data_IF_546956603457
#
_entry.id   IF_546956603457
#
_cell.length_a   1.000
_cell.length_b   1.000
_cell.length_c   1.000
_cell.angle_alpha   90.00
_cell.angle_beta   90.00
_cell.angle_gamma   90.00
#
_symmetry.space_group_name_H-M   'P 1'
#
loop_
_entity.id
_entity.type
_entity.pdbx_description
1 polymer ?
#
# COMPACT_ATOMS: atom_id res chain seq x y z
N UNK A 1 9.14 -22.54 2.69
CA UNK A 1 7.60 -21.83 2.93
C UNK A 1 7.24 -21.63 4.30
N UNK A 2 6.80 -22.97 5.16
CA UNK A 2 5.77 -22.62 6.48
C UNK A 2 7.02 -22.32 7.70
N UNK A 3 8.43 -22.74 7.90
CA UNK A 3 9.39 -21.62 8.64
C UNK A 3 9.53 -20.38 8.58
N UNK A 4 9.62 -19.88 7.45
CA UNK A 4 9.58 -18.49 7.25
C UNK A 4 8.36 -17.76 7.25
N UNK A 5 6.97 -18.13 6.92
CA UNK A 5 5.43 -18.00 7.39
C UNK A 5 5.90 -17.40 9.20
N UNK A 6 6.10 -18.75 9.92
CA UNK A 6 6.36 -18.49 11.07
C UNK A 6 7.00 -17.81 11.77
N UNK A 7 7.76 -17.31 10.57
CA UNK A 7 9.29 -16.00 11.73
C UNK A 7 8.47 -14.90 11.29
N UNK A 8 7.89 -14.67 10.03
CA UNK A 8 6.73 -13.91 9.67
C UNK A 8 5.65 -13.31 10.75
N UNK A 9 5.10 -14.31 11.22
CA UNK A 9 3.62 -14.17 12.11
C UNK A 9 4.35 -13.92 13.55
N UNK A 10 5.42 -14.64 14.05
CA UNK A 10 5.76 -14.49 15.29
C UNK A 10 6.46 -12.87 15.23
N UNK A 11 7.31 -11.82 14.18
CA UNK A 11 7.52 -10.89 14.11
C UNK A 11 6.91 -9.87 14.36
N UNK A 12 4.91 -10.54 13.64
CA UNK A 12 4.22 -9.30 13.88
C UNK A 12 3.65 -9.41 15.05
N UNK A 13 3.70 -10.51 15.79
CA UNK A 13 2.79 -10.88 16.94
C UNK A 13 3.53 -10.27 18.23
N UNK A 14 5.06 -10.47 18.11
CA UNK A 14 5.78 -9.50 18.87
C UNK A 14 5.82 -7.60 18.46
N UNK A 15 5.85 -7.46 17.31
CA UNK A 15 5.80 -6.28 17.13
C UNK A 15 4.04 -5.37 17.57
N UNK A 16 3.14 -5.99 17.36
CA UNK A 16 2.03 -6.10 18.03
C UNK A 16 2.23 -5.41 19.64
N UNK A 17 2.58 -6.51 20.28
CA UNK A 17 2.72 -6.79 21.77
C UNK A 17 3.60 -5.23 22.29
N UNK A 18 4.30 -5.32 21.36
CA UNK A 18 5.50 -4.01 21.80
C UNK A 18 4.63 -2.49 21.57
N UNK A 19 3.70 -2.33 20.18
CA UNK A 19 3.39 -1.03 20.15
C UNK A 19 2.06 -1.19 20.95
N UNK A 20 1.31 -1.97 21.63
CA UNK A 20 0.48 -2.31 23.12
C UNK A 20 0.90 -1.67 23.86
N UNK A 21 1.99 -2.35 24.30
CA UNK A 21 2.75 -2.15 25.49
C UNK A 21 3.25 -0.43 25.76
N UNK A 22 3.57 -0.03 24.80
CA UNK A 22 3.99 1.25 24.30
C UNK A 22 3.02 2.13 24.06
N UNK A 23 1.78 1.79 23.61
CA UNK A 23 0.21 2.88 23.79
C UNK A 23 -0.23 2.94 24.95
N UNK A 24 -0.19 1.30 25.94
CA UNK A 24 -0.53 1.43 27.49
C UNK A 24 0.18 1.87 28.06
N UNK A 25 1.61 2.36 27.98
CA UNK A 25 2.74 3.37 29.36
C UNK A 25 2.53 4.74 28.60
N UNK A 26 2.28 5.01 27.75
CA UNK A 26 2.05 6.56 27.27
C UNK A 26 0.95 7.47 27.97
N UNK A 27 0.89 8.01 29.02
CA UNK A 27 -0.13 9.07 28.86
C UNK A 27 0.69 10.60 28.84
N UNK A 28 -0.69 11.15 28.17
CA UNK A 28 -1.09 12.56 28.01
C UNK A 28 -0.48 13.30 26.62
N UNK A 29 -0.27 12.11 25.42
CA UNK A 29 -0.30 13.06 24.35
C UNK A 29 -1.70 12.80 23.27
N UNK A 30 -2.34 13.43 22.53
CA UNK A 30 -2.98 13.09 21.61
C UNK A 30 -2.91 12.00 20.84
N UNK A 31 -4.59 10.65 21.06
CA UNK A 31 -4.38 9.18 20.44
C UNK A 31 -3.35 8.94 19.21
N UNK A 32 -3.77 9.98 17.87
CA UNK A 32 -2.81 10.02 17.02
C UNK A 32 -1.08 10.00 17.49
N UNK A 33 -0.98 10.87 18.39
CA UNK A 33 0.75 10.38 18.83
C UNK A 33 1.06 9.04 19.51
N UNK A 34 0.37 8.80 20.63
CA UNK A 34 0.37 7.52 20.63
C UNK A 34 0.24 6.75 19.89
N UNK A 35 -0.84 6.18 18.58
CA UNK A 35 -0.58 5.61 17.47
C UNK A 35 0.83 5.31 16.87
N UNK A 36 1.17 6.85 16.44
CA UNK A 36 2.36 7.23 15.70
C UNK A 36 3.84 6.84 16.16
N UNK A 37 3.69 6.37 17.81
CA UNK A 37 4.71 6.10 18.57
C UNK A 37 5.07 4.72 18.85
N UNK A 38 3.33 3.88 18.86
CA UNK A 38 3.13 2.93 18.73
C UNK A 38 3.53 2.06 17.45
N UNK A 39 3.03 2.27 16.49
CA UNK A 39 3.12 2.01 14.94
C UNK A 39 5.05 1.90 14.48
N UNK A 40 5.81 3.10 15.39
CA UNK A 40 6.89 3.25 14.99
C UNK A 40 8.10 2.24 16.03
N UNK A 41 7.42 1.90 17.05
CA UNK A 41 7.91 0.78 17.61
C UNK A 41 7.42 -0.34 17.53
N UNK A 42 6.89 -1.24 17.06
CA UNK A 42 6.23 -2.18 15.91
C UNK A 42 7.39 -2.03 14.70
N UNK A 43 7.63 -1.02 13.88
CA UNK A 43 8.44 -0.99 13.14
C UNK A 43 9.93 -1.08 13.24
N UNK A 44 10.18 -0.43 14.06
CA UNK A 44 11.66 -0.80 14.99
C UNK A 44 12.10 -2.39 15.13
N UNK A 45 10.80 -3.13 15.60
CA UNK A 45 10.72 -4.36 15.92
C UNK A 45 10.82 -5.26 14.60
N UNK A 46 9.99 -5.08 13.93
CA UNK A 46 9.97 -5.84 12.40
C UNK A 46 11.25 -5.57 11.89
N UNK A 47 11.95 -4.09 11.89
CA UNK A 47 13.51 -3.76 11.39
C UNK A 47 14.51 -4.63 12.41
N UNK A 48 14.46 -4.89 13.56
CA UNK A 48 15.37 -5.69 14.57
C UNK A 48 15.26 -7.16 13.99
N UNK A 49 14.39 -8.02 13.81
CA UNK A 49 14.05 -8.75 12.93
C UNK A 49 14.70 -9.26 11.59
N UNK A 50 14.46 -8.24 10.56
CA UNK A 50 14.59 -8.12 9.40
C UNK A 50 16.17 -8.23 8.96
N UNK A 51 16.91 -7.44 10.24
CA UNK A 51 18.69 -7.81 10.72
C UNK A 51 19.35 -8.82 11.02
N UNK A 52 18.15 -9.63 11.79
CA UNK A 52 18.26 -11.12 12.49
C UNK A 52 18.34 -12.20 11.21
N UNK A 53 17.27 -12.33 10.13
CA UNK A 53 17.17 -13.03 9.06
C UNK A 53 17.61 -11.99 7.78
N UNK A 54 18.56 -11.30 7.41
CA UNK A 54 19.06 -10.86 6.70
C UNK A 54 18.25 -10.55 5.37
N UNK A 55 17.04 -10.11 5.75
CA UNK A 55 15.82 -9.98 4.59
C UNK A 55 15.27 -8.58 4.77
N UNK A 56 15.05 -7.59 4.24
CA UNK A 56 14.57 -6.24 4.79
C UNK A 56 12.91 -6.41 3.85
N UNK A 57 12.64 -7.42 3.04
CA UNK A 57 11.39 -7.81 2.58
C UNK A 57 10.41 -8.49 3.34
N UNK A 58 10.91 -8.81 5.02
CA UNK A 58 10.28 -9.22 6.26
C UNK A 58 9.37 -7.81 6.24
N UNK A 59 9.55 -6.63 6.41
CA UNK A 59 8.47 -5.72 6.13
C UNK A 59 7.67 -5.46 5.49
N UNK A 60 7.61 -6.39 4.27
CA UNK A 60 6.95 -6.50 3.35
C UNK A 60 4.84 -5.77 3.41
N UNK A 61 4.81 -7.53 4.32
CA UNK A 61 3.65 -7.43 4.58
C UNK A 61 3.06 -6.60 5.71
N UNK A 62 3.90 -5.98 6.26
CA UNK A 62 3.59 -4.75 7.54
C UNK A 62 2.89 -4.02 6.94
N UNK A 63 3.37 -3.36 6.16
CA UNK A 63 2.46 -1.81 5.51
C UNK A 63 0.80 -1.95 5.33
N UNK A 64 0.74 -3.59 4.91
CA UNK A 64 -0.68 -3.65 5.01
C UNK A 64 -1.57 -4.27 5.99
N UNK A 65 -0.56 -5.07 6.92
CA UNK A 65 -1.14 -5.44 8.49
C UNK A 65 -1.51 -4.40 9.81
N UNK A 66 0.11 -3.39 9.78
CA UNK A 66 -0.62 -2.54 10.59
C UNK A 66 -2.12 -1.70 10.24
N UNK A 67 -2.48 -1.23 9.16
CA UNK A 67 -3.81 -0.25 9.45
C UNK A 67 -5.26 -1.26 9.65
N UNK A 68 -5.52 -2.47 9.37
CA UNK A 68 -6.63 -2.79 10.15
C UNK A 68 -6.05 -2.50 11.60
N UNK A 69 -4.94 -3.60 11.97
CA UNK A 69 -5.00 -3.24 13.93
C UNK A 69 -5.21 -2.10 14.41
N UNK A 70 -4.66 -0.76 13.83
CA UNK A 70 -4.76 0.16 14.15
C UNK A 70 -6.09 1.13 13.80
N UNK A 71 -6.92 0.90 12.80
CA UNK A 71 -8.45 1.29 12.58
C UNK A 71 -9.26 0.54 13.79
N UNK A 72 -8.73 -0.53 13.54
CA UNK A 72 -9.09 -1.56 14.90
C UNK A 72 -9.28 -1.17 16.82
N UNK A 73 -8.14 -0.88 16.60
CA UNK A 73 -7.85 -0.61 18.10
C UNK A 73 -8.44 1.33 18.13
N UNK A 74 -8.85 2.19 17.45
CA UNK A 74 -9.62 3.05 17.49
C UNK A 74 -10.76 2.97 17.36
N UNK A 75 -11.76 2.05 17.03
CA UNK A 75 -12.95 2.06 17.05
C UNK A 75 -13.31 1.04 18.60
N UNK A 76 -12.30 0.14 18.71
CA UNK A 76 -12.35 -0.81 20.44
C UNK A 76 -12.12 0.55 21.18
N UNK A 77 -11.43 1.79 21.09
CA UNK A 77 -11.55 2.61 22.12
C UNK A 77 -12.98 3.49 22.50
N UNK A 78 -13.85 3.24 21.69
CA UNK A 78 -14.73 4.28 21.42
C UNK A 78 -16.11 3.32 22.47
N UNK A 79 -17.14 3.80 23.17
CA UNK A 79 -18.35 3.73 23.34
C UNK A 79 -19.20 2.82 23.03
N UNK A 80 -19.47 3.40 21.68
CA UNK A 80 -20.54 2.89 20.70
C UNK A 80 -19.97 2.91 19.42
N UNK A 81 -20.17 1.54 18.53
CA UNK A 81 -19.72 1.26 17.37
C UNK A 81 -20.78 1.37 16.38
N UNK A 82 -20.32 2.38 15.85
CA UNK A 82 -21.32 2.93 14.28
C UNK A 82 -21.10 2.30 13.19
N UNK A 83 -22.52 2.40 12.38
CA UNK A 83 -22.18 1.94 10.91
C UNK A 83 -21.11 2.51 10.29
N UNK A 84 -21.00 3.24 10.37
CA UNK A 84 -19.39 4.39 9.37
C UNK A 84 -18.30 3.32 9.89
N UNK A 85 -17.96 3.59 11.16
CA UNK A 85 -16.77 2.37 11.90
C UNK A 85 -16.66 0.86 11.33
N UNK A 86 -17.74 0.67 11.20
CA UNK A 86 -18.10 -0.98 10.39
C UNK A 86 -17.83 -0.99 8.99
N UNK A 87 -18.27 -0.18 8.52
CA UNK A 87 -18.18 -0.07 6.85
C UNK A 87 -16.74 0.28 6.80
N UNK A 88 -15.92 1.47 7.62
CA UNK A 88 -14.47 1.77 7.21
C UNK A 88 -13.47 0.66 7.47
N UNK A 89 -13.97 -0.32 8.77
CA UNK A 89 -13.03 -1.08 9.37
C UNK A 89 -13.23 -2.11 8.01
N UNK A 90 -14.25 -2.81 7.66
CA UNK A 90 -14.96 -3.94 6.28
C UNK A 90 -13.49 -3.54 5.65
N UNK A 91 -14.04 -2.16 4.56
CA UNK A 91 -13.05 -1.91 3.51
C UNK A 91 -11.47 -1.91 3.89
N UNK A 92 -10.73 -1.78 4.99
CA UNK A 92 -9.68 -1.62 4.94
C UNK A 92 -8.96 -3.16 5.69
N UNK A 93 -9.95 -3.91 6.22
CA UNK A 93 -9.82 -5.67 6.32
C UNK A 93 -9.82 -5.85 4.78
N UNK A 94 -10.66 -5.95 4.07
CA UNK A 94 -10.38 -6.82 2.45
C UNK A 94 -9.41 -6.08 1.72
N UNK A 95 -8.87 -4.55 1.87
CA UNK A 95 -7.70 -4.18 1.02
C UNK A 95 -6.82 -5.16 1.67
N UNK A 96 -6.42 -4.65 3.16
CA UNK A 96 -5.35 -5.50 3.62
C UNK A 96 -4.98 -7.08 3.43
N UNK A 97 -6.18 -7.72 3.82
CA UNK A 97 -6.19 -9.57 2.74
C UNK A 97 -5.78 -9.19 2.20
N UNK A 98 -6.32 -8.57 0.90
CA UNK A 98 -6.11 -8.95 -0.63
C UNK A 98 -4.60 -8.57 -0.73
N UNK A 99 -4.17 -7.29 -0.25
CA UNK A 99 -2.76 -6.84 -0.21
C UNK A 99 -1.53 -7.98 -0.03
N UNK A 100 -1.76 -8.49 1.47
CA UNK A 100 -1.41 -9.30 1.89
C UNK A 100 -1.12 -10.65 1.29
N UNK A 101 -2.35 -11.41 0.99
CA UNK A 101 -2.51 -12.51 -0.30
C UNK A 101 -1.75 -12.49 -1.39
N UNK A 102 -1.90 -11.36 -2.01
CA UNK A 102 -0.87 -11.02 -2.88
C UNK A 102 0.78 -11.02 -2.86
N UNK A 103 0.86 -10.42 -1.73
CA UNK A 103 2.40 -10.54 -1.88
C UNK A 103 2.55 -12.17 -1.33
N UNK A 104 1.85 -12.65 -0.03
CA UNK A 104 1.91 -14.33 -0.08
C UNK A 104 2.08 -15.20 -1.49
N UNK A 105 1.22 -14.86 -2.26
CA UNK A 105 1.58 -15.88 -3.67
C UNK A 105 2.65 -15.57 -4.68
N UNK A 106 3.55 -13.96 -4.37
CA UNK A 106 4.94 -13.91 -4.85
C UNK A 106 5.76 -14.36 -4.07
N UNK A 107 6.10 -14.23 -2.91
CA UNK A 107 6.86 -14.43 -1.82
C UNK A 107 7.48 -15.87 -1.55
N UNK A 108 8.87 -16.03 -1.94
CA UNK A 108 9.29 -17.37 -2.13
C UNK A 108 9.73 -17.85 -1.06
N UNK A 109 9.77 -16.74 0.89
CA UNK A 109 10.35 -16.89 1.62
C UNK A 109 11.70 -16.20 1.88
N UNK A 110 12.34 -16.70 3.22
CA UNK A 110 13.51 -15.48 3.60
C UNK A 110 14.71 -15.65 2.71
N UNK A 111 14.70 -16.64 1.84
CA UNK A 111 15.75 -16.51 0.71
C UNK A 111 15.54 -15.50 -0.55
N UNK A 112 14.28 -15.12 -0.66
CA UNK A 112 14.10 -14.03 -1.21
C UNK A 112 13.77 -12.65 -0.71
N UNK A 113 14.13 -11.93 -1.44
CA UNK A 113 14.45 -10.31 -1.59
C UNK A 113 14.09 -9.90 -2.42
N UNK A 114 13.10 -8.44 -2.15
CA UNK A 114 12.83 -7.51 -2.99
C UNK A 114 13.71 -7.29 -4.01
N UNK A 115 13.58 -7.13 -4.83
CA UNK A 115 15.15 -6.60 -6.32
C UNK A 115 14.97 -4.77 -6.19
N UNK A 116 14.25 -4.12 -5.10
CA UNK A 116 14.22 -2.84 -5.12
C UNK A 116 15.67 -2.58 -3.79
N UNK A 117 15.02 -3.36 -2.92
CA UNK A 117 15.63 -3.78 -1.99
C UNK A 117 17.40 -3.97 -1.99
N UNK A 118 17.73 -5.35 -3.41
CA UNK A 118 18.81 -5.61 -3.58
C UNK A 118 19.65 -4.35 -4.35
N UNK A 119 18.81 -3.51 -5.12
CA UNK A 119 19.03 -2.22 -6.14
C UNK A 119 19.85 -1.72 -4.95
N UNK A 120 18.63 -1.10 -3.86
CA UNK A 120 19.01 0.26 -3.12
C UNK A 120 20.12 -0.28 -2.40
N UNK A 121 20.35 -1.48 -2.00
CA UNK A 121 21.78 -2.16 -1.44
C UNK A 121 22.98 -1.83 -2.24
N UNK A 122 22.94 -2.57 -3.60
CA UNK A 122 23.98 -1.88 -4.71
C UNK A 122 24.00 -0.21 -4.83
N UNK A 123 23.49 0.59 -4.88
CA UNK A 123 23.85 1.49 -5.21
C UNK A 123 24.31 2.56 -4.63
N UNK A 124 24.00 2.21 -2.89
CA UNK A 124 24.08 2.68 -1.94
C UNK A 124 25.28 3.80 -2.11
N UNK A 125 25.48 4.54 -2.03
CA UNK A 125 27.12 5.40 -1.24
C UNK A 125 28.06 4.64 -0.34
N UNK A 126 28.91 3.94 -0.52
CA UNK A 126 30.16 3.17 0.45
C UNK A 126 29.93 4.03 1.57
N UNK A 127 29.98 5.07 2.16
CA UNK A 127 30.00 5.74 3.64
C UNK A 127 28.59 5.26 3.99
N UNK A 128 27.76 5.36 3.30
CA UNK A 128 26.35 4.87 3.78
C UNK A 128 25.78 3.82 4.55
N UNK A 129 25.86 3.14 5.51
CA UNK A 129 25.58 2.14 6.31
C UNK A 129 24.31 1.25 6.13
N UNK A 130 24.35 0.44 5.33
CA UNK A 130 23.03 -0.41 4.71
C UNK A 130 22.12 -0.15 5.93
N UNK A 131 22.42 -1.01 7.27
CA UNK A 131 20.71 -0.73 8.51
C UNK A 131 20.41 0.13 8.76
N UNK A 132 20.91 1.86 7.64
CA UNK A 132 20.24 3.02 7.74
C UNK A 132 19.55 3.10 6.47
N UNK A 133 20.08 2.94 5.41
CA UNK A 133 18.92 2.91 4.30
C UNK A 133 17.98 1.48 4.49
N UNK A 134 18.11 0.37 5.36
CA UNK A 134 17.12 -0.50 5.76
C UNK A 134 16.14 0.09 6.38
N UNK A 135 16.31 0.93 8.05
CA UNK A 135 15.50 1.69 8.64
C UNK A 135 14.85 2.65 8.37
N UNK A 136 15.80 3.47 7.51
CA UNK A 136 15.09 5.02 7.03
C UNK A 136 14.44 4.76 5.96
N UNK A 137 14.76 4.02 5.10
CA UNK A 137 14.06 3.76 3.39
C UNK A 137 13.41 2.84 3.26
N UNK A 138 13.41 1.87 3.45
CA UNK A 138 12.61 0.51 3.27
C UNK A 138 11.38 0.48 4.41
N UNK A 139 11.58 0.94 5.62
CA UNK A 139 10.89 0.67 6.43
C UNK A 139 9.89 1.71 7.27
N UNK A 140 10.64 2.44 8.08
CA UNK A 140 10.28 3.96 8.26
C UNK A 140 9.70 4.93 7.65
N UNK A 141 10.44 5.42 6.17
CA UNK A 141 9.53 5.70 5.25
C UNK A 141 8.25 5.97 4.79
N UNK A 142 8.31 3.96 3.85
CA UNK A 142 6.61 3.96 4.29
C UNK A 142 5.80 3.75 5.50
N UNK A 143 6.08 3.90 6.87
CA UNK A 143 5.50 3.60 7.83
C UNK A 143 4.57 4.96 7.79
N UNK A 144 5.57 6.20 7.63
CA UNK A 144 5.22 7.39 7.83
C UNK A 144 4.09 7.56 6.68
N UNK A 145 4.48 7.37 5.57
CA UNK A 145 3.31 7.36 4.28
C UNK A 145 1.77 7.24 4.58
N UNK A 146 2.33 5.63 4.98
CA UNK A 146 1.35 4.76 5.49
C UNK A 146 0.38 5.47 6.69
N UNK A 147 0.76 6.19 7.78
CA UNK A 147 0.06 6.77 8.70
C UNK A 147 -0.72 7.73 8.54
N UNK A 148 0.38 8.03 7.53
CA UNK A 148 -0.22 9.82 7.34
C UNK A 148 -1.66 9.48 6.17
N UNK A 149 -1.39 8.66 5.31
CA UNK A 149 -2.81 8.31 4.93
C UNK A 149 -4.27 7.97 6.14
N UNK A 150 -3.44 6.95 6.81
CA UNK A 150 -4.65 6.78 8.06
C UNK A 150 -5.17 7.93 9.04
N UNK A 151 -4.25 9.14 8.85
CA UNK A 151 -4.95 10.42 9.46
C UNK A 151 -6.19 10.92 8.72
N UNK A 152 -6.48 10.29 7.60
CA UNK A 152 -8.22 10.29 6.77
C UNK A 152 -8.80 9.76 7.65
N UNK A 153 -9.02 8.89 8.25
CA UNK A 153 -9.60 7.54 8.65
C UNK A 153 -9.98 8.10 10.19
N UNK A 154 -9.36 8.26 10.69
CA UNK A 154 -9.13 9.13 12.44
C UNK A 154 -10.88 9.52 12.42
N UNK A 155 -10.99 11.09 11.45
CA UNK A 155 -12.46 11.33 12.16
C UNK A 155 -13.35 10.43 11.01
N UNK A 156 -13.07 9.79 10.60
CA UNK A 156 -14.22 8.28 10.28
C UNK A 156 -14.82 7.58 11.19
N UNK A 157 -13.92 7.49 12.28
CA UNK A 157 -14.02 6.28 13.22
C UNK A 157 -13.82 6.90 14.60
N UNK A 158 -14.18 8.25 14.69
CA UNK A 158 -13.93 8.84 16.08
C UNK A 158 -14.79 10.38 16.52
N UNK A 159 -15.57 10.40 15.40
CA UNK A 159 -16.60 11.39 15.17
C UNK A 159 -17.80 10.57 14.90
N UNK A 160 -18.49 10.89 15.78
CA UNK A 160 -20.26 9.66 15.57
C UNK A 160 -21.69 10.83 15.83
N UNK A 161 -21.05 11.93 16.20
CA UNK A 161 -22.48 12.71 15.92
C UNK A 161 -23.19 12.85 14.79
N UNK A 162 -22.57 12.38 13.13
CA UNK A 162 -23.23 12.60 12.05
C UNK A 162 -23.72 11.54 11.79
N UNK A 163 -24.73 11.31 11.41
CA UNK A 163 -25.35 9.82 10.80
C UNK A 163 -24.43 10.14 8.87
N UNK A 164 -25.00 8.39 8.48
CA UNK A 164 -24.16 8.15 7.28
C UNK A 164 -25.04 9.06 6.32
N UNK A 165 -24.32 9.21 5.39
CA UNK A 165 -25.34 10.34 4.23
C UNK A 165 -24.63 9.79 2.87
N UNK A 166 -24.90 10.59 2.01
CA UNK A 166 -24.76 10.42 0.51
C UNK A 166 -22.91 10.94 0.23
N UNK A 167 -22.13 11.24 0.99
CA UNK A 167 -20.52 11.23 0.89
C UNK A 167 -20.22 9.58 1.76
N UNK A 168 -20.62 9.03 2.46
CA UNK A 168 -20.27 8.32 3.16
C UNK A 168 -20.43 6.95 1.63
N UNK A 169 -21.65 7.10 0.90
CA UNK A 169 -22.29 6.29 0.25
C UNK A 169 -21.24 5.99 -1.26
N UNK A 170 -20.26 7.78 -1.64
CA UNK A 170 -19.93 7.52 -2.59
C UNK A 170 -18.20 7.48 -1.99
N UNK A 171 -18.12 7.29 -0.62
CA UNK A 171 -16.77 6.94 -0.18
C UNK A 171 -16.89 5.61 -0.63
N UNK A 172 -18.05 4.54 0.25
CA UNK A 172 -18.20 2.86 -0.15
C UNK A 172 -17.71 2.83 -1.89
N UNK A 173 -18.19 3.96 -2.71
CA UNK A 173 -18.63 2.99 -3.55
C UNK A 173 -16.93 3.66 -4.57
N UNK A 174 -16.54 4.59 -4.20
CA UNK A 174 -14.78 4.60 -4.49
C UNK A 174 -13.67 4.37 -3.98
N UNK A 175 -13.83 4.01 -2.46
CA UNK A 175 -12.93 2.88 -1.64
C UNK A 175 -12.89 1.29 -2.34
N UNK A 176 -14.48 1.01 -2.71
CA UNK A 176 -14.28 -1.06 -2.91
C UNK A 176 -14.37 -1.02 -4.69
N UNK A 177 -14.91 -0.27 -5.24
CA UNK A 177 -14.45 0.40 -6.75
C UNK A 177 -12.44 0.35 -6.71
N UNK A 178 -12.05 0.94 -6.17
CA UNK A 178 -10.64 0.93 -5.93
C UNK A 178 -10.14 -0.44 -5.60
N UNK A 179 -10.34 -0.63 -4.34
CA UNK A 179 -10.29 -2.55 -4.43
C UNK A 179 -10.43 -3.28 -4.94
N UNK A 180 -11.38 -3.18 -5.88
CA UNK A 180 -12.05 -4.20 -7.02
C UNK A 180 -10.79 -3.99 -8.10
N UNK A 181 -10.73 -2.76 -8.67
CA UNK A 181 -10.09 -2.37 -9.86
C UNK A 181 -8.46 -2.94 -9.83
N UNK A 182 -7.82 -2.97 -8.59
CA UNK A 182 -6.53 -3.23 -7.90
C UNK A 182 -6.51 -5.10 -8.47
N UNK A 183 -7.93 -6.19 -6.71
CA UNK A 183 -7.79 -7.19 -6.97
C UNK A 183 -7.87 -7.83 -8.34
N UNK A 184 -8.80 -7.03 -9.84
CA UNK A 184 -8.69 -7.46 -11.21
C UNK A 184 -7.25 -6.93 -11.43
N UNK A 185 -7.01 -5.91 -11.28
CA UNK A 185 -5.15 -5.67 -11.77
C UNK A 185 -4.44 -6.84 -11.73
N UNK A 186 -3.97 -7.22 -10.36
CA UNK A 186 -3.18 -8.16 -9.80
C UNK A 186 -3.51 -9.56 -10.22
N UNK A 187 -4.91 -9.84 -10.33
CA UNK A 187 -5.10 -10.95 -10.73
C UNK A 187 -4.95 -11.60 -12.58
N UNK A 188 -5.09 -10.08 -13.43
CA UNK A 188 -4.75 -10.05 -14.80
C UNK A 188 -2.79 -10.47 -14.98
N UNK A 189 -2.33 -9.60 -14.21
CA UNK A 189 -0.65 -9.76 -14.07
C UNK A 189 -0.22 -10.94 -13.32
N UNK A 190 -0.65 -11.71 -12.42
CA UNK A 190 -0.28 -13.00 -12.51
C UNK A 190 -0.70 -14.18 -13.34
N UNK A 191 -1.68 -14.04 -14.27
CA UNK A 191 -2.09 -14.43 -15.10
C UNK A 191 -1.08 -14.90 -16.47
N UNK A 192 -0.84 -13.39 -16.33
CA UNK A 192 -0.12 -12.96 -17.52
C UNK A 192 1.54 -13.53 -17.24
N UNK A 193 1.81 -13.07 -16.23
CA UNK A 193 3.43 -13.58 -15.49
C UNK A 193 3.86 -15.11 -15.38
N UNK A 194 2.50 -15.70 -15.22
CA UNK A 194 2.63 -17.47 -14.94
C UNK A 194 3.04 -18.11 -16.14
N UNK A 195 2.76 -17.51 -16.99
CA UNK A 195 2.26 -18.63 -18.38
C UNK A 195 4.02 -18.09 -18.88
N UNK A 196 5.02 -18.69 -19.18
CA UNK A 196 6.12 -18.85 -19.73
C UNK A 196 5.90 -18.56 -21.26
N UNK A 197 5.17 -18.59 -21.64
CA UNK A 197 5.19 -17.69 -23.33
C UNK A 197 5.11 -16.22 -23.53
N UNK A 198 4.94 -15.69 -21.83
CA UNK A 198 4.95 -14.32 -21.80
C UNK A 198 5.89 -13.59 -20.92
N UNK A 199 7.22 -14.79 -20.87
CA UNK A 199 8.69 -13.88 -20.65
C UNK A 199 9.20 -12.54 -21.45
N UNK A 200 9.44 -12.18 -20.52
CA UNK A 200 10.00 -10.70 -21.53
C UNK A 200 8.80 -9.83 -22.68
N UNK A 201 7.12 -10.50 -22.80
CA UNK A 201 6.29 -9.44 -23.01
C UNK A 201 5.67 -8.32 -21.98
N UNK A 202 4.85 -7.86 -22.88
CA UNK A 202 4.41 -6.63 -22.33
C UNK A 202 2.62 -6.96 -21.92
N UNK A 203 2.33 -7.05 -20.64
CA UNK A 203 0.36 -7.26 -20.93
C UNK A 203 -0.06 -6.18 -21.27
N UNK A 204 -0.64 -5.95 -22.29
CA UNK A 204 -1.56 -5.22 -23.19
C UNK A 204 -3.03 -5.40 -23.33
N UNK A 205 -3.87 -6.26 -22.58
CA UNK A 205 -4.95 -6.37 -22.26
C UNK A 205 -5.59 -6.72 -20.53
N UNK A 206 -7.11 -6.93 -21.09
CA UNK A 206 -7.72 -5.72 -19.80
C UNK A 206 -7.62 -5.05 -19.64
N UNK A 207 -7.30 -4.50 -18.04
CA UNK A 207 -6.93 -3.11 -17.33
C UNK A 207 -5.76 -2.39 -17.68
N UNK A 208 -4.86 -3.24 -18.01
CA UNK A 208 -3.55 -2.81 -18.41
C UNK A 208 -3.21 -2.54 -19.86
N UNK A 209 -4.44 -2.51 -20.65
CA UNK A 209 -4.70 -1.72 -22.29
C UNK A 209 -4.83 -0.05 -21.44
N UNK A 210 -5.77 0.03 -20.70
CA UNK A 210 -6.19 1.75 -20.37
C UNK A 210 -4.92 2.11 -19.22
N UNK A 211 -4.31 1.61 -18.59
CA UNK A 211 -2.86 1.91 -17.58
C UNK A 211 -2.12 0.95 -17.52
N UNK A 212 -0.85 1.81 -17.62
CA UNK A 212 -0.06 1.16 -17.12
C UNK A 212 0.54 0.28 -16.25
N UNK A 213 0.15 0.99 -15.07
CA UNK A 213 -0.23 0.81 -13.37
C UNK A 213 -1.70 0.75 -12.59
N UNK A 214 -2.87 -0.02 -13.34
CA UNK A 214 -3.80 0.14 -13.13
C UNK A 214 -4.40 -0.22 -11.42
N UNK A 215 -3.26 -1.34 -10.87
CA UNK A 215 -2.99 -1.71 -9.10
C UNK A 215 -2.98 -0.29 -8.52
N UNK A 216 -1.64 0.83 -9.17
CA UNK A 216 -1.45 1.74 -8.00
C UNK A 216 -2.61 2.97 -8.41
N UNK A 217 -3.46 2.92 -9.58
CA UNK A 217 -4.57 3.85 -9.57
C UNK A 217 -5.70 3.52 -8.56
N UNK A 218 -5.67 2.06 -8.80
CA UNK A 218 -6.84 1.28 -7.33
C UNK A 218 -6.20 1.57 -5.84
N UNK A 219 -4.73 1.71 -5.83
CA UNK A 219 -3.91 1.93 -4.51
C UNK A 219 -4.27 3.73 -4.06
N UNK A 220 -4.41 4.46 -5.21
CA UNK A 220 -4.34 5.67 -4.98
C UNK A 220 -5.81 5.78 -4.44
N UNK A 221 -6.93 5.34 -5.53
CA UNK A 221 -7.98 5.74 -5.14
C UNK A 221 -8.61 5.08 -3.57
N UNK A 222 -7.91 4.12 -3.09
CA UNK A 222 -8.51 3.81 -1.67
C UNK A 222 -8.28 4.41 -0.82
N UNK A 223 -7.07 5.11 -0.96
CA UNK A 223 -6.72 6.21 -0.03
C UNK A 223 -7.31 7.77 0.24
N UNK A 224 -8.40 7.61 -1.41
CA UNK A 224 -9.04 8.81 -1.62
C UNK A 224 -10.26 8.88 -1.47
N UNK A 225 -10.91 7.62 -1.01
CA UNK A 225 -12.25 6.71 -0.30
C UNK A 225 -12.29 7.08 0.56
N UNK A 226 -11.24 6.58 1.60
CA UNK A 226 -10.62 6.72 2.89
C UNK A 226 -10.47 8.23 3.94
N UNK A 227 -10.45 8.96 2.98
CA UNK A 227 -10.26 10.84 2.84
C UNK A 227 -11.79 11.05 3.00
N UNK A 228 -12.63 10.80 1.93
CA UNK A 228 -14.04 10.81 1.43
C UNK A 228 -14.91 10.49 3.11
N UNK A 229 -14.40 9.52 3.67
CA UNK A 229 -14.90 8.81 4.78
C UNK A 229 -15.10 9.95 6.22
N UNK A 230 -13.83 9.81 5.97
CA UNK A 230 -13.28 11.31 7.03
C UNK A 230 -14.00 12.27 6.69
N UNK A 231 -13.95 12.81 5.89
CA UNK A 231 -14.55 14.43 5.49
C UNK A 231 -16.13 14.27 5.24
N UNK A 232 -17.00 13.32 5.42
CA UNK A 232 -18.38 12.86 5.62
C UNK A 232 -18.55 12.46 7.48
N UNK A 233 -17.59 12.22 8.16
CA UNK A 233 -17.73 12.81 9.49
C UNK A 233 -17.53 13.77 9.86
N UNK A 234 -16.62 14.30 9.63
CA UNK A 234 -16.19 15.65 9.72
C UNK A 234 -15.73 16.35 8.62
N UNK A 235 -16.27 17.65 7.91
CA UNK A 235 -16.10 18.38 7.40
C UNK A 235 -14.51 19.42 7.49
N UNK A 236 -14.87 19.71 9.13
CA UNK A 236 -13.82 20.33 9.36
C UNK A 236 -11.89 19.75 9.37
N UNK A 237 -12.00 18.43 8.95
CA UNK A 237 -10.90 17.59 9.37
C UNK A 237 -10.75 17.59 7.44
N UNK A 238 -10.62 18.33 6.95
CA UNK A 238 -10.70 18.75 5.04
C UNK A 238 -8.97 18.20 5.24
N UNK A 239 -8.04 18.91 5.83
CA UNK A 239 -6.56 18.84 5.54
C UNK A 239 -5.93 17.61 6.27
N UNK A 240 -6.57 16.45 6.24
CA UNK A 240 -6.43 15.32 5.92
C UNK A 240 -6.31 14.42 4.85
N UNK A 241 -6.69 15.42 3.80
CA UNK A 241 -6.19 15.78 1.91
C UNK A 241 -4.92 14.85 2.23
N UNK A 242 -3.73 15.53 2.82
CA UNK A 242 -2.36 15.35 2.69
C UNK A 242 -2.45 13.97 3.10
N UNK A 243 -3.00 12.83 3.27
CA UNK A 243 -2.79 11.55 2.95
C UNK A 243 -2.81 10.97 1.65
N UNK A 244 -4.28 10.80 0.87
CA UNK A 244 -4.26 10.48 -0.55
C UNK A 244 -3.01 11.22 -1.25
N UNK A 245 -3.15 12.70 -1.19
CA UNK A 245 -2.14 13.38 -1.34
C UNK A 245 -0.38 12.55 -1.39
N UNK A 246 0.20 12.25 -0.29
CA UNK A 246 1.31 11.73 -0.19
C UNK A 246 1.35 10.23 -1.08
N UNK A 247 0.40 9.41 -0.90
CA UNK A 247 0.14 8.49 -1.78
C UNK A 247 0.37 9.31 -3.12
N UNK A 248 -0.41 9.65 -3.81
CA UNK A 248 0.18 9.92 -5.03
C UNK A 248 1.14 10.38 -5.12
N UNK A 249 1.82 11.07 -4.50
CA UNK A 249 3.53 11.42 -4.21
C UNK A 249 4.50 10.53 -4.99
N UNK A 250 4.41 9.33 -3.87
CA UNK A 250 5.06 8.24 -3.80
C UNK A 250 4.66 7.47 -5.18
N UNK A 251 3.36 7.63 -5.57
CA UNK A 251 3.38 6.09 -7.01
C UNK A 251 3.49 7.12 -8.01
N UNK A 252 3.28 8.01 -8.34
CA UNK A 252 3.83 9.21 -9.51
C UNK A 252 5.19 9.53 -9.46
N UNK A 253 6.13 10.17 -8.13
CA UNK A 253 7.00 10.40 -8.39
C UNK A 253 8.36 8.97 -8.15
N UNK A 254 8.01 8.13 -6.91
CA UNK A 254 8.60 6.85 -6.84
C UNK A 254 8.60 5.61 -7.76
N UNK A 255 7.69 5.34 -7.57
CA UNK A 255 7.08 4.05 -7.85
C UNK A 255 6.88 3.48 -9.23
N UNK A 256 6.00 4.42 -10.03
CA UNK A 256 5.91 4.51 -11.61
C UNK A 256 6.88 4.56 -12.05
N UNK A 257 7.77 5.74 -11.77
CA UNK A 257 9.22 5.57 -12.54
C UNK A 257 9.78 4.52 -12.39
N UNK A 258 10.21 4.17 -11.32
CA UNK A 258 10.99 2.95 -10.68
C UNK A 258 10.60 1.79 -11.34
N UNK A 259 9.43 1.49 -11.81
CA UNK A 259 8.99 0.25 -12.16
C UNK A 259 9.01 0.64 -13.98
N UNK A 260 8.82 1.75 -14.67
CA UNK A 260 8.76 1.72 -15.58
C UNK A 260 10.27 1.89 -16.17
N UNK A 261 11.25 2.33 -15.69
CA UNK A 261 12.88 1.92 -15.91
C UNK A 261 13.17 1.22 -15.57
N UNK A 262 12.61 0.09 -15.06
CA UNK A 262 12.82 -1.53 -14.61
C UNK A 262 12.11 -1.95 -15.96
N UNK A 263 11.49 -1.58 -16.66
CA UNK A 263 10.19 -2.54 -18.08
C UNK A 263 11.43 -1.83 -18.93
N UNK A 264 11.46 -0.81 -18.91
CA UNK A 264 12.54 -0.31 -20.44
C UNK A 264 13.83 -0.73 -20.49
N UNK A 265 14.43 -0.89 -19.25
CA UNK A 265 15.92 -2.17 -19.52
C UNK A 265 15.51 -3.55 -19.42
N UNK A 266 14.45 -4.12 -19.91
CA UNK A 266 14.59 -5.15 -20.32
C UNK A 266 13.31 -5.22 -21.06
N UNK A 267 12.74 -4.40 -21.87
CA UNK A 267 12.10 -4.87 -22.71
C UNK A 267 11.94 -3.52 -23.82
N UNK A 268 12.43 -4.23 -24.88
CA UNK A 268 12.88 -3.27 -25.88
C UNK A 268 11.46 -2.55 -26.42
N UNK A 269 10.57 -3.52 -26.66
CA UNK A 269 8.82 -2.89 -27.00
C UNK A 269 8.37 -1.56 -25.54
N UNK A 270 9.19 -1.55 -25.02
CA UNK A 270 8.38 -0.98 -23.61
C UNK A 270 7.99 0.02 -23.99
N UNK A 271 9.43 0.77 -24.16
CA UNK A 271 9.09 2.36 -25.04
C UNK A 271 8.01 2.46 -25.77
N UNK A 272 7.71 2.06 -26.24
CA UNK A 272 6.98 2.21 -28.02
C UNK A 272 5.44 1.68 -27.02
N UNK A 273 5.28 1.29 -25.86
CA UNK A 273 3.88 0.92 -25.35
C UNK A 273 3.49 1.95 -24.60
N UNK A 274 4.64 3.02 -23.48
CA UNK A 274 4.63 4.00 -23.00
C UNK A 274 4.08 5.46 -23.52
N UNK A 275 4.50 5.43 -24.91
CA UNK A 275 3.39 6.47 -25.72
C UNK A 275 2.04 6.21 -25.99
N UNK A 276 1.67 4.79 -25.98
CA UNK A 276 0.20 4.56 -26.37
C UNK A 276 -0.64 3.54 -25.12
N UNK A 277 -0.07 3.58 -24.00
CA UNK A 277 -0.50 3.14 -22.22
C UNK A 277 -0.32 4.14 -21.33
N UNK A 278 -0.96 5.02 -20.61
CA UNK A 278 -0.32 6.13 -20.11
C UNK A 278 -0.61 5.53 -18.58
N UNK A 279 0.78 6.30 -17.71
CA UNK A 279 0.75 5.49 -16.42
C UNK A 279 -0.35 5.01 -15.27
N UNK A 280 -1.12 5.84 -15.24
CA UNK A 280 -2.29 5.99 -14.14
C UNK A 280 -3.38 6.17 -14.67
N UNK A 281 -4.02 7.38 -14.94
CA UNK A 281 -5.27 7.69 -15.56
C UNK A 281 -5.46 7.45 -17.32
N UNK A 282 -6.54 7.01 -17.70
CA UNK A 282 -6.49 7.15 -19.46
C UNK A 282 -6.90 8.34 -19.77
N UNK A 283 -6.09 9.56 -20.47
CA UNK A 283 -6.46 10.85 -20.82
C UNK A 283 -7.40 10.87 -21.84
N UNK A 284 -8.75 11.62 -22.03
CA UNK A 284 -9.65 11.69 -23.61
C UNK A 284 -8.62 12.08 -24.78
N UNK A 285 -7.98 12.84 -24.37
CA UNK A 285 -7.22 13.22 -26.12
C UNK A 285 -5.90 12.13 -26.62
N UNK A 286 -6.05 11.50 -25.81
CA UNK A 286 -5.18 9.57 -26.25
C UNK A 286 -5.22 8.53 -26.61
N UNK A 287 -6.68 8.43 -27.62
CA UNK A 287 -7.09 8.21 -28.65
C UNK A 287 -6.42 7.74 -29.69
N UNK A 288 -6.10 6.50 -30.01
CA UNK A 288 -5.25 5.55 -31.03
C UNK A 288 -4.46 6.56 -32.51
N UNK A 289 -2.99 6.47 -32.05
CA UNK A 289 -2.50 5.47 -33.47
C UNK A 289 -1.62 4.30 -32.49
N UNK A 290 -2.66 3.36 -32.75
CA UNK A 290 -1.44 1.80 -32.16
C UNK A 290 -1.42 1.43 -33.43
N UNK A 291 0.11 0.94 -33.62
CA UNK A 291 0.37 0.20 -34.93
C UNK A 291 -0.42 -0.67 -35.80
N UNK A 292 -0.48 -0.41 -36.76
CA UNK A 292 -0.97 -1.56 -37.74
C UNK A 292 -0.63 -2.53 -37.13
N UNK A 293 -1.29 -4.07 -36.37
CA UNK A 293 -0.92 -5.36 -36.54
C UNK A 293 0.00 -5.71 -38.09
N UNK A 294 1.51 -6.04 -37.40
CA UNK A 294 2.29 -6.37 -38.17
C UNK A 294 3.37 -7.62 -37.80
N UNK A 295 2.91 -8.35 -36.75
CA UNK A 295 3.46 -9.71 -36.64
C UNK A 295 3.18 -10.85 -36.83
N UNK A 296 2.99 -11.37 -38.63
CA UNK A 296 2.89 -12.58 -39.05
C UNK A 296 4.44 -13.63 -38.83
#
# INVERSE_FOLDING_TARGET
MKRALGVVALTYLVAGLAAWAFAAAVDGPHPLVITLGADLVATVVVFAASLIVANASLYDPYWSVAPPVIVLAWVLGRDEITGRQLVVLALVLIWAVRLTANWLRSWRGLDHEDWRYVQMREQRPSWLPWWLVNLAGIQVMPTLVVFTGLLAVWPAVTVTDRPLGWLDALAVLVTGGAVLLEAVADRQMHRFSGDPANRGRIIDRGLWRFSRHPNYLGEIGFWWGLWLFGLAAAPGWWWTVAGPIVMVLLFALVSVPLMDRRSLARRPAYAEHMSHVPALLPWPGWTRNGPARRQR
#
